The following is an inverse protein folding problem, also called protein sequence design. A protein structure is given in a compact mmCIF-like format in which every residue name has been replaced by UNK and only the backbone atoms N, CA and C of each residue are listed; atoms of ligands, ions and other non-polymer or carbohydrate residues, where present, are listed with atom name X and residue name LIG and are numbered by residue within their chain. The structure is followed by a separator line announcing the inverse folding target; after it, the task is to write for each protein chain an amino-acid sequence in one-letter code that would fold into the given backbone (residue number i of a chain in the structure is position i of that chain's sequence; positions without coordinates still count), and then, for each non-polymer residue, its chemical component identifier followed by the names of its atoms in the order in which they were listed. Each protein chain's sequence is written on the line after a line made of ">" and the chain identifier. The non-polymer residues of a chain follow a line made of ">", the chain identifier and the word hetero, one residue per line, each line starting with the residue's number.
data_IF_212690492837
#
_entry.id   IF_212690492837
#
_cell.length_a   1.000
_cell.length_b   1.000
_cell.length_c   1.000
_cell.angle_alpha   90.00
_cell.angle_beta   90.00
_cell.angle_gamma   90.00
#
_symmetry.space_group_name_H-M   'P 1'
#
loop_
_entity.id
_entity.type
_entity.pdbx_description
1 polymer ?
#
# COMPACT_ATOMS: atom_id res chain seq x y z
N UNK A 1 30.42 -4.62 -6.68
CA UNK A 1 29.03 -3.78 -7.25
C UNK A 1 29.43 -2.64 -6.76
N UNK A 2 28.67 -1.59 -7.49
CA UNK A 2 28.49 -0.15 -7.50
C UNK A 2 27.65 0.02 -6.40
N UNK A 3 28.02 0.92 -5.44
CA UNK A 3 27.22 1.79 -4.15
C UNK A 3 25.97 2.00 -4.41
N UNK A 4 25.72 2.57 -5.25
CA UNK A 4 24.17 2.94 -5.96
C UNK A 4 23.22 1.72 -5.98
N UNK A 5 23.83 0.50 -6.11
CA UNK A 5 23.29 -0.62 -6.67
C UNK A 5 22.89 -1.25 -5.29
N UNK A 6 24.16 -1.59 -4.61
CA UNK A 6 24.10 -1.80 -2.59
C UNK A 6 23.05 -1.35 -2.05
N UNK A 7 23.34 0.57 -2.51
CA UNK A 7 21.88 0.97 -1.42
C UNK A 7 20.22 0.81 -1.60
N UNK A 8 20.13 0.43 -2.95
CA UNK A 8 18.79 0.06 -3.24
C UNK A 8 18.69 -1.18 -3.13
N UNK A 9 19.29 -2.07 -3.20
CA UNK A 9 19.33 -3.64 -2.47
C UNK A 9 19.34 -3.80 -0.85
N UNK A 10 19.72 -2.95 -0.48
CA UNK A 10 19.78 -2.66 1.17
C UNK A 10 18.51 -1.70 1.57
N UNK A 11 17.53 -0.79 0.50
CA UNK A 11 16.46 -0.48 0.66
C UNK A 11 15.18 -1.47 0.61
N UNK A 12 15.56 -2.03 -0.30
CA UNK A 12 14.37 -3.09 -0.87
C UNK A 12 14.50 -4.43 0.01
N UNK A 13 15.76 -5.10 0.58
CA UNK A 13 15.72 -5.84 1.96
C UNK A 13 14.89 -5.70 3.26
N UNK A 14 14.95 -3.31 3.46
CA UNK A 14 14.91 -3.11 4.66
C UNK A 14 13.09 -2.94 4.78
N UNK A 15 12.37 -2.36 3.35
CA UNK A 15 11.33 -3.00 2.71
C UNK A 15 10.62 -4.25 3.16
N UNK A 16 11.37 -5.30 2.81
CA UNK A 16 10.65 -6.67 3.07
C UNK A 16 10.65 -6.98 4.43
N UNK A 17 11.58 -6.48 5.31
CA UNK A 17 11.72 -6.98 6.71
C UNK A 17 10.53 -6.26 7.52
N UNK A 18 10.43 -5.10 6.95
CA UNK A 18 9.37 -3.88 7.73
C UNK A 18 8.04 -4.40 7.69
N UNK A 19 8.07 -5.29 6.40
CA UNK A 19 6.44 -5.31 5.43
C UNK A 19 6.23 -6.68 6.79
N UNK A 20 7.51 -7.66 7.08
CA UNK A 20 7.16 -9.10 7.89
C UNK A 20 7.11 -8.67 8.98
N UNK A 21 7.88 -7.49 10.25
CA UNK A 21 8.05 -7.27 11.01
C UNK A 21 7.00 -6.49 11.84
N UNK A 22 6.50 -5.40 11.19
CA UNK A 22 5.03 -4.93 11.58
C UNK A 22 4.12 -5.50 10.62
N UNK A 23 3.97 -6.68 10.41
CA UNK A 23 2.87 -7.65 9.85
C UNK A 23 1.73 -6.99 9.32
N UNK A 24 2.31 -6.27 8.37
CA UNK A 24 1.42 -5.40 7.29
C UNK A 24 0.15 -6.20 6.24
N UNK A 25 0.68 -7.49 6.39
CA UNK A 25 -0.22 -8.36 5.54
C UNK A 25 -1.77 -8.28 6.31
N UNK A 26 -1.85 -8.50 7.58
CA UNK A 26 -3.19 -8.26 8.48
C UNK A 26 -3.91 -7.27 7.59
N UNK A 27 -3.33 -6.35 6.91
CA UNK A 27 -4.38 -5.22 6.82
C UNK A 27 -4.49 -5.12 5.16
N UNK A 28 -4.25 -6.06 4.50
CA UNK A 28 -4.30 -6.36 3.22
C UNK A 28 -4.79 -7.56 3.53
N UNK A 29 -5.53 -8.18 4.15
CA UNK A 29 -6.77 -9.05 4.09
C UNK A 29 -7.84 -8.64 3.89
N UNK A 30 -8.62 -9.42 3.29
CA UNK A 30 -10.33 -9.21 3.06
C UNK A 30 -11.01 -8.64 4.18
N UNK A 31 -10.78 -10.09 5.56
CA UNK A 31 -11.44 -9.86 6.73
C UNK A 31 -11.07 -8.16 7.34
N UNK A 32 -9.77 -7.60 7.68
CA UNK A 32 -9.98 -6.26 7.89
C UNK A 32 -10.38 -5.48 6.46
N UNK A 33 -10.39 -5.33 5.99
CA UNK A 33 -11.51 -4.46 4.87
C UNK A 33 -12.75 -4.55 5.16
N UNK A 34 -13.39 -5.67 5.25
CA UNK A 34 -14.43 -5.85 5.37
C UNK A 34 -14.86 -5.23 6.79
N UNK A 35 -14.17 -5.43 8.15
CA UNK A 35 -14.21 -4.96 9.21
C UNK A 35 -14.36 -3.43 9.08
N UNK A 36 -13.58 -2.89 8.64
CA UNK A 36 -13.23 -0.99 8.17
C UNK A 36 -14.30 -0.52 6.95
N UNK A 37 -15.20 -1.45 6.27
CA UNK A 37 -15.42 -1.11 5.08
C UNK A 37 -16.69 0.58 5.62
N UNK A 38 -17.51 0.13 7.02
CA UNK A 38 -18.63 1.40 7.15
C UNK A 38 -17.22 2.80 7.00
N UNK A 39 -16.78 2.60 8.46
CA UNK A 39 -15.87 3.77 8.10
C UNK A 39 -15.13 4.22 6.99
N UNK A 40 -14.80 3.29 5.99
CA UNK A 40 -14.11 3.75 4.84
C UNK A 40 -15.00 4.42 4.01
N UNK A 41 -16.49 4.09 3.52
CA UNK A 41 -17.51 4.64 3.49
C UNK A 41 -18.03 5.80 3.86
N UNK A 42 -18.11 6.10 5.30
CA UNK A 42 -18.77 7.51 5.92
C UNK A 42 -17.66 8.46 5.71
N UNK A 43 -16.31 7.91 5.78
CA UNK A 43 -14.71 8.71 5.40
C UNK A 43 -15.18 9.64 3.76
N UNK A 44 -15.06 8.72 2.83
CA UNK A 44 -15.14 9.04 1.54
C UNK A 44 -16.42 9.79 1.27
N UNK A 45 -17.62 9.48 2.03
CA UNK A 45 -18.75 10.22 1.40
C UNK A 45 -18.70 11.92 2.27
N UNK A 46 -17.94 11.92 3.10
CA UNK A 46 -17.69 13.34 4.14
C UNK A 46 -16.66 13.99 3.11
N UNK A 47 -15.42 13.29 2.69
CA UNK A 47 -14.37 13.85 2.04
C UNK A 47 -14.23 13.40 0.26
N UNK A 48 -14.87 13.45 -0.35
CA UNK A 48 -14.91 12.60 -1.60
C UNK A 48 -13.75 12.84 -2.49
N UNK A 49 -13.52 14.28 -2.14
CA UNK A 49 -11.56 14.36 -3.50
C UNK A 49 -10.46 14.12 -2.75
N UNK A 50 -10.41 14.09 -1.51
CA UNK A 50 -9.34 13.26 -0.28
C UNK A 50 -9.22 11.64 -0.85
N UNK A 51 -10.57 11.20 -0.78
CA UNK A 51 -10.67 9.61 -0.74
C UNK A 51 -9.88 9.61 -2.40
N UNK A 52 -10.45 9.91 -3.01
CA UNK A 52 -10.11 10.32 -4.82
C UNK A 52 -8.52 10.26 -5.29
N UNK A 53 -7.83 11.21 -4.41
CA UNK A 53 -6.81 11.77 -4.08
C UNK A 53 -6.15 10.87 -3.96
N UNK A 54 -6.15 9.91 -2.50
CA UNK A 54 -5.61 8.98 -1.80
C UNK A 54 -5.79 7.84 -2.57
N UNK A 55 -6.24 7.48 -3.20
CA UNK A 55 -6.68 6.20 -4.20
C UNK A 55 -5.95 6.14 -5.15
N UNK A 56 -5.83 7.13 -6.32
CA UNK A 56 -4.82 7.78 -7.40
C UNK A 56 -3.40 7.45 -6.98
N UNK A 57 -3.24 7.90 -5.75
CA UNK A 57 -2.15 7.88 -5.54
C UNK A 57 -1.26 6.96 -5.14
N UNK A 58 -1.93 5.97 -4.11
CA UNK A 58 -1.88 4.39 -3.90
C UNK A 58 -2.03 3.73 -5.14
N UNK A 59 -3.00 3.88 -6.29
CA UNK A 59 -2.41 3.53 -7.04
C UNK A 59 -1.21 3.38 -8.06
N UNK A 60 -1.22 4.42 -8.43
CA UNK A 60 -0.20 5.05 -9.01
C UNK A 60 1.44 4.29 -8.77
N UNK A 61 1.62 4.35 -6.86
CA UNK A 61 2.41 3.76 -6.46
C UNK A 61 2.37 2.37 -6.55
N UNK A 62 1.15 1.74 -6.40
CA UNK A 62 1.57 -0.06 -6.18
C UNK A 62 1.87 -0.79 -7.72
N UNK A 63 1.48 0.37 -8.98
CA UNK A 63 1.20 0.69 -10.50
C UNK A 63 3.00 0.52 -10.53
N UNK A 64 3.47 1.60 -10.21
CA UNK A 64 5.00 2.02 -10.78
C UNK A 64 5.57 1.12 -10.10
N UNK A 65 5.24 0.41 -8.60
CA UNK A 65 6.32 -0.53 -8.48
C UNK A 65 5.92 -2.18 -8.80
N UNK A 66 5.24 -2.30 -9.62
CA UNK A 66 4.86 -3.00 -10.86
C UNK A 66 4.27 -4.39 -9.37
N UNK A 67 3.29 -3.94 -8.61
CA UNK A 67 3.04 -5.19 -7.29
C UNK A 67 1.77 -5.59 -7.69
N UNK A 68 1.81 -6.91 -7.88
CA UNK A 68 0.57 -7.47 -8.10
C UNK A 68 -1.27 -7.40 -8.19
N UNK A 69 -0.99 -6.20 -6.45
CA UNK A 69 -2.21 -5.87 -5.93
C UNK A 69 -3.02 -4.70 -6.87
N UNK A 70 -2.08 -4.49 -7.91
CA UNK A 70 -2.72 -3.28 -8.78
C UNK A 70 -3.77 -3.72 -9.41
N UNK A 71 -3.92 -5.00 -10.28
CA UNK A 71 -5.18 -5.65 -10.67
C UNK A 71 -6.16 -5.74 -10.08
N UNK A 72 -6.33 -5.38 -8.49
CA UNK A 72 -7.73 -5.80 -7.86
C UNK A 72 -8.22 -4.56 -7.05
N UNK A 73 -6.88 -3.03 -7.09
CA UNK A 73 -7.51 -1.89 -6.46
C UNK A 73 -8.39 -1.22 -7.63
#
# INVERSE_FOLDING_TARGET
>A
MNTRRLLLLAALAGLILAYFVLDLGRFLSLDYFKSQQQAIEAWRAEQPLKAALAFFVAYVLVTGLSLPGAAVM
#
